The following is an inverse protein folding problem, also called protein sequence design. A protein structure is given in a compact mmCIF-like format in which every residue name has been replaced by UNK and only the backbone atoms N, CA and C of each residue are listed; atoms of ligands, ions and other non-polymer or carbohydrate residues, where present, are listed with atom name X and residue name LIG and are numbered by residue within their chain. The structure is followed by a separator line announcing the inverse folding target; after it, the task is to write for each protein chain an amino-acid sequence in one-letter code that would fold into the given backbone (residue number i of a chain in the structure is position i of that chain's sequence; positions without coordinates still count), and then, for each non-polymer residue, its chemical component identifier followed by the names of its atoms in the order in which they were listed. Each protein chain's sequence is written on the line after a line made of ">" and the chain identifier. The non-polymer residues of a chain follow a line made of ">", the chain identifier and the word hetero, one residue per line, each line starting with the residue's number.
data_IF_304554551874
#
_entry.id   IF_304554551874
#
_cell.length_a   1.000
_cell.length_b   1.000
_cell.length_c   1.000
_cell.angle_alpha   90.00
_cell.angle_beta   90.00
_cell.angle_gamma   90.00
#
_symmetry.space_group_name_H-M   'P 1'
#
loop_
_entity.id
_entity.type
_entity.pdbx_description
1 polymer ?
#
# COMPACT_ATOMS: atom_id res chain seq x y z
N UNK A 1 -12.39 5.70 7.11
CA UNK A 1 -10.96 5.90 7.82
C UNK A 1 -10.53 4.64 8.69
N UNK A 2 -9.38 4.67 8.57
CA UNK A 2 -8.48 3.61 9.34
C UNK A 2 -7.64 4.32 10.32
N UNK A 3 -7.27 3.63 11.11
CA UNK A 3 -6.21 4.14 12.35
C UNK A 3 -5.16 3.09 12.60
N UNK A 4 -3.61 3.28 12.56
CA UNK A 4 -2.93 2.02 12.55
C UNK A 4 -2.01 2.73 13.88
N UNK A 5 -1.51 1.78 14.61
CA UNK A 5 -0.85 1.90 15.95
C UNK A 5 0.53 1.81 15.55
N UNK A 6 1.70 1.96 16.51
CA UNK A 6 2.91 1.83 15.83
C UNK A 6 3.48 0.12 16.34
N UNK A 7 2.88 -0.35 15.39
CA UNK A 7 2.78 -1.75 15.51
C UNK A 7 3.00 -2.72 14.00
N UNK A 8 3.52 -3.38 13.58
CA UNK A 8 4.31 -4.14 12.04
C UNK A 8 2.99 -5.34 12.19
N UNK A 9 1.86 -5.12 12.15
CA UNK A 9 0.91 -5.86 12.22
C UNK A 9 -0.44 -6.00 11.19
N UNK A 10 -0.83 -6.48 9.91
CA UNK A 10 -1.38 -5.76 9.01
C UNK A 10 -2.85 -6.01 9.65
N UNK A 11 -3.37 -5.03 9.09
CA UNK A 11 -5.44 -5.03 8.98
C UNK A 11 -5.34 -5.74 7.79
N UNK A 12 -6.26 -6.14 7.61
CA UNK A 12 -6.49 -7.10 5.86
C UNK A 12 -8.16 -6.40 5.79
N UNK A 13 -8.09 -5.72 4.85
CA UNK A 13 -10.04 -5.91 4.14
C UNK A 13 -9.30 -6.35 2.38
N UNK A 14 -10.68 -6.63 2.00
CA UNK A 14 -10.70 -7.25 0.57
C UNK A 14 -10.83 -6.28 -0.31
N UNK A 15 -10.17 -6.18 -1.51
CA UNK A 15 -9.67 -5.66 -2.68
C UNK A 15 -10.36 -6.29 -4.27
N UNK A 16 -10.75 -6.28 -5.12
CA UNK A 16 -11.28 -7.35 -6.14
C UNK A 16 -10.71 -6.13 -7.30
N UNK A 17 -9.86 -5.15 -7.10
CA UNK A 17 -10.13 -4.36 -8.93
C UNK A 17 -8.91 -4.48 -9.14
N UNK A 18 -7.59 -4.95 -8.81
CA UNK A 18 -6.62 -4.51 -9.25
C UNK A 18 -6.00 -3.28 -9.16
N UNK A 19 -6.58 -1.89 -8.11
CA UNK A 19 -5.77 -0.61 -7.55
C UNK A 19 -6.64 -0.73 -6.27
N UNK A 20 -5.34 0.35 -6.04
CA UNK A 20 -6.10 0.80 -4.55
C UNK A 20 -5.50 2.40 -4.63
N UNK A 21 -6.39 3.01 -3.90
CA UNK A 21 -5.91 4.43 -3.94
C UNK A 21 -6.71 5.05 -2.29
N UNK A 22 -5.69 5.52 -2.18
CA UNK A 22 -5.59 5.58 -0.77
C UNK A 22 -4.91 7.32 -0.37
N UNK A 23 -5.65 7.65 1.07
CA UNK A 23 -4.65 8.87 1.62
C UNK A 23 -3.85 8.39 2.79
N UNK A 24 -2.29 8.33 3.40
CA UNK A 24 -2.12 8.32 4.64
C UNK A 24 -1.36 9.33 5.39
N UNK A 25 -1.80 9.63 6.43
CA UNK A 25 -1.21 10.84 7.61
C UNK A 25 -0.04 9.77 8.59
N UNK A 26 1.15 10.15 8.09
CA UNK A 26 2.26 9.05 8.92
C UNK A 26 3.48 9.74 9.02
N UNK A 27 5.02 9.89 9.85
CA UNK A 27 5.44 9.89 10.11
C UNK A 27 6.41 9.78 9.20
N UNK A 28 6.54 8.00 8.92
CA UNK A 28 7.29 7.41 8.31
C UNK A 28 6.55 5.51 8.50
N UNK A 29 7.41 4.87 7.47
CA UNK A 29 7.23 3.38 7.26
C UNK A 29 4.83 3.25 7.16
N UNK A 30 4.58 3.50 6.18
CA UNK A 30 3.29 3.43 6.02
C UNK A 30 3.75 2.29 4.94
N UNK A 31 3.28 1.04 5.99
CA UNK A 31 3.19 -0.56 4.80
C UNK A 31 1.94 -0.97 4.24
N UNK A 32 2.01 -1.46 2.95
CA UNK A 32 0.67 -2.31 2.49
C UNK A 32 1.37 -3.77 2.00
N UNK A 33 0.25 -4.40 2.19
CA UNK A 33 0.63 -5.75 2.14
C UNK A 33 -0.81 -5.83 1.01
N UNK A 34 0.14 -6.76 -0.10
CA UNK A 34 -1.45 -7.24 -1.39
C UNK A 34 -1.02 -8.82 -1.10
N UNK A 35 -2.08 -9.93 -0.53
CA UNK A 35 -2.69 -10.96 -0.10
C UNK A 35 -3.03 -12.20 -0.76
N UNK A 36 -3.39 -12.86 -1.07
CA UNK A 36 -4.64 -13.91 -1.14
C UNK A 36 -5.20 -14.05 -0.60
N UNK A 37 -5.14 -13.97 0.23
CA UNK A 37 -6.30 -14.80 2.00
C UNK A 37 -5.93 -13.15 2.82
N UNK A 38 -7.06 -12.96 4.06
CA UNK A 38 -6.84 -12.12 4.61
C UNK A 38 -6.09 -12.50 5.92
N UNK A 39 -4.75 -12.76 5.76
CA UNK A 39 -4.03 -12.93 6.37
C UNK A 39 -2.10 -13.28 6.28
N UNK A 40 -1.05 -12.68 6.93
CA UNK A 40 -0.17 -12.48 6.38
C UNK A 40 0.84 -14.04 6.26
N UNK A 41 0.61 -14.26 5.12
CA UNK A 41 1.27 -15.06 4.28
C UNK A 41 1.57 -15.26 2.86
N UNK A 42 2.18 -16.44 2.76
CA UNK A 42 3.23 -16.32 1.31
C UNK A 42 2.59 -17.12 0.00
N UNK A 43 2.43 -16.82 -1.04
CA UNK A 43 3.28 -15.62 -1.67
C UNK A 43 2.23 -14.47 -0.90
N UNK A 44 3.06 -13.13 -0.80
CA UNK A 44 2.52 -11.88 -0.48
C UNK A 44 3.78 -10.60 -1.28
N UNK A 45 2.60 -9.83 -1.23
CA UNK A 45 3.89 -8.54 -1.57
C UNK A 45 4.17 -7.45 -0.64
N UNK A 46 4.48 -6.71 -0.52
CA UNK A 46 4.87 -5.82 1.13
C UNK A 46 5.38 -4.89 0.51
N UNK A 47 4.81 -3.27 0.40
CA UNK A 47 4.68 -2.26 -0.32
C UNK A 47 5.35 -1.12 0.98
N UNK A 48 6.56 -0.53 0.87
CA UNK A 48 6.93 0.15 2.39
C UNK A 48 7.51 1.39 1.77
N UNK A 49 6.46 2.27 2.35
CA UNK A 49 6.34 3.80 1.67
C UNK A 49 7.14 4.66 2.63
N UNK A 50 8.10 5.27 2.11
CA UNK A 50 8.66 6.15 3.47
C UNK A 50 9.33 5.33 4.67
N UNK A 51 10.03 4.24 4.24
CA UNK A 51 10.87 3.69 4.97
C UNK A 51 12.25 4.37 5.27
N UNK A 52 12.93 3.23 6.13
CA UNK A 52 14.35 3.97 6.58
C UNK A 52 14.55 5.78 6.91
N UNK A 53 13.20 6.23 7.66
CA UNK A 53 13.50 7.51 8.41
C UNK A 53 12.69 8.20 7.28
N UNK A 54 11.71 7.97 6.61
CA UNK A 54 10.84 8.38 5.48
C UNK A 54 11.74 9.16 4.18
N UNK A 55 12.90 8.02 4.10
CA UNK A 55 13.74 8.69 2.85
C UNK A 55 13.47 7.66 1.38
N UNK A 56 12.92 6.26 2.02
CA UNK A 56 13.06 5.31 0.60
C UNK A 56 11.43 4.49 0.49
N UNK A 57 11.20 3.92 -0.51
CA UNK A 57 9.86 3.32 -0.59
C UNK A 57 10.55 2.05 -1.21
N UNK A 58 10.28 0.81 -0.89
CA UNK A 58 10.60 -0.51 -1.61
C UNK A 58 9.28 -1.21 -2.06
N UNK A 59 9.57 -2.82 -3.14
CA UNK A 59 8.85 -3.40 -2.94
C UNK A 59 9.50 -4.73 -2.66
N UNK A 60 8.77 -5.41 -1.36
CA UNK A 60 9.04 -7.12 -1.62
C UNK A 60 8.40 -8.02 -1.26
N UNK A 61 8.62 -9.28 -1.89
CA UNK A 61 7.77 -10.34 -2.19
C UNK A 61 8.33 -11.36 -0.92
N UNK A 62 7.57 -12.27 -0.56
CA UNK A 62 7.31 -13.03 0.39
C UNK A 62 7.59 -12.45 1.60
N UNK A 63 8.24 -11.37 2.17
CA UNK A 63 8.59 -10.70 3.44
C UNK A 63 10.28 -11.00 3.56
N UNK A 64 10.77 -11.56 2.40
CA UNK A 64 12.00 -11.80 2.15
C UNK A 64 12.80 -10.85 1.13
N UNK A 65 13.87 -10.35 2.07
CA UNK A 65 15.34 -9.46 1.28
C UNK A 65 15.67 -10.26 -0.13
N UNK A 66 16.27 -9.66 -0.96
CA UNK A 66 16.59 -8.68 -1.41
C UNK A 66 15.06 -7.96 -1.82
N UNK A 67 14.90 -6.41 -1.54
CA UNK A 67 13.73 -5.77 -2.45
C UNK A 67 13.67 -5.99 -3.41
N UNK A 68 12.62 -6.25 -4.22
CA UNK A 68 12.50 -6.29 -5.65
C UNK A 68 12.52 -5.24 -6.06
N UNK A 69 11.80 -4.32 -5.58
CA UNK A 69 12.66 -1.98 -5.76
C UNK A 69 12.75 -1.29 -5.04
N UNK A 70 13.96 -0.48 -5.02
CA UNK A 70 14.10 0.05 -3.46
C UNK A 70 14.55 1.56 -4.46
N UNK A 71 13.99 2.91 -4.33
CA UNK A 71 13.65 4.11 -4.79
C UNK A 71 13.87 5.02 -3.71
N UNK A 72 14.73 6.09 -4.19
CA UNK A 72 14.61 6.99 -2.78
C UNK A 72 13.60 7.90 -3.11
N UNK A 73 12.78 7.95 -1.74
CA UNK A 73 11.48 8.98 -1.73
C UNK A 73 11.46 10.14 -0.35
N UNK A 74 12.87 10.71 -0.90
CA UNK A 74 13.25 11.79 0.92
C UNK A 74 11.55 12.15 1.47
N UNK A 75 11.27 12.18 2.19
CA UNK A 75 9.92 13.47 2.53
C UNK A 75 8.65 12.65 2.05
N UNK A 76 8.61 11.82 1.50
CA UNK A 76 7.48 11.52 0.93
C UNK A 76 5.80 11.01 1.99
N UNK A 77 6.17 11.24 2.97
CA UNK A 77 5.57 10.82 4.15
C UNK A 77 5.52 12.35 5.16
N UNK A 78 4.30 12.48 6.14
CA UNK A 78 4.38 13.55 6.74
C UNK A 78 3.20 13.78 7.64
N UNK A 79 3.20 13.55 9.16
CA UNK A 79 2.64 13.51 10.52
C UNK A 79 1.99 14.41 10.51
N UNK A 80 1.83 15.58 9.63
CA UNK A 80 0.65 16.65 9.75
C UNK A 80 -0.44 16.69 8.79
N UNK A 81 0.06 15.81 7.99
CA UNK A 81 -0.88 16.33 6.69
C UNK A 81 -1.17 14.71 5.82
N UNK A 82 -2.04 14.42 5.42
CA UNK A 82 -2.75 13.35 4.19
C UNK A 82 -1.63 13.25 2.97
N UNK A 83 -0.93 12.16 2.39
CA UNK A 83 -0.34 12.07 1.19
C UNK A 83 -1.01 11.04 0.20
N UNK A 84 -1.70 11.21 -0.87
CA UNK A 84 -2.50 10.32 -1.24
C UNK A 84 -1.46 9.64 -2.59
N UNK A 85 -1.88 8.50 -2.64
CA UNK A 85 -1.04 7.27 -3.13
C UNK A 85 -2.25 6.27 -3.75
N UNK A 86 -1.78 5.49 -5.41
CA UNK A 86 -2.09 4.64 -5.68
C UNK A 86 -0.91 3.48 -6.05
N UNK A 87 -1.96 2.01 -5.62
CA UNK A 87 -1.06 1.26 -6.21
C UNK A 87 -2.03 0.29 -7.27
N UNK A 88 -1.50 -0.42 -7.73
CA UNK A 88 -1.78 -1.26 -9.50
C UNK A 88 -1.04 -1.90 -9.71
N UNK A 89 -1.41 -3.63 -9.98
CA UNK A 89 -1.21 -4.58 -10.16
C UNK A 89 -2.21 -5.34 -11.18
N UNK A 90 -1.47 -5.72 -12.38
CA UNK A 90 -1.89 -6.39 -13.43
C UNK A 90 -1.07 -7.80 -13.83
N UNK A 91 -1.12 -8.77 -14.01
CA UNK A 91 -0.12 -9.97 -14.14
C UNK A 91 1.23 -9.86 -13.99
N UNK A 92 0.95 -9.80 -12.76
CA UNK A 92 2.39 -9.79 -11.81
C UNK A 92 2.79 -8.17 -11.95
N UNK A 93 2.45 -7.17 -12.72
CA UNK A 93 2.84 -6.03 -12.77
C UNK A 93 2.61 -5.25 -11.25
N UNK A 94 3.20 -4.80 -10.31
CA UNK A 94 3.18 -4.01 -9.40
C UNK A 94 3.47 -2.45 -9.03
N UNK A 95 2.61 -1.71 -9.76
CA UNK A 95 3.74 0.25 -9.79
C UNK A 95 2.83 0.86 -8.23
N UNK A 96 3.47 1.45 -8.13
CA UNK A 96 3.08 2.69 -7.04
C UNK A 96 3.09 4.12 -7.76
N UNK A 97 2.42 4.94 -7.79
CA UNK A 97 2.46 6.36 -7.82
C UNK A 97 1.72 7.25 -6.70
N UNK A 98 1.96 8.46 -7.27
CA UNK A 98 1.71 9.73 -6.14
C UNK A 98 -0.13 10.02 -6.82
N UNK A 99 -1.17 10.22 -5.96
CA UNK A 99 -2.30 10.90 -5.91
C UNK A 99 -1.80 12.16 -7.58
N UNK A 100 -2.48 11.91 -8.27
CA UNK A 100 -2.66 12.67 -9.46
C UNK A 100 -1.47 12.94 -10.34
N UNK A 101 -0.80 11.70 -10.20
CA UNK A 101 0.20 11.29 -11.23
C UNK A 101 -0.03 10.03 -11.80
N UNK A 102 0.12 9.79 -12.75
CA UNK A 102 0.16 8.75 -13.55
C UNK A 102 1.46 8.05 -13.97
N UNK A 103 1.96 8.00 -13.95
CA UNK A 103 3.83 7.57 -14.28
C UNK A 103 3.92 7.01 -12.74
N UNK A 104 4.31 6.03 -12.18
CA UNK A 104 4.52 5.41 -10.64
C UNK A 104 6.03 6.20 -10.94
N UNK A 105 6.27 5.94 -9.20
CA UNK A 105 7.46 6.18 -8.84
C UNK A 105 8.25 5.11 -8.26
N UNK A 106 7.58 3.56 -8.17
CA UNK A 106 8.33 2.70 -8.26
C UNK A 106 7.46 1.18 -9.00
N UNK A 107 8.38 0.39 -9.50
CA UNK A 107 7.47 -0.86 -10.06
C UNK A 107 8.35 -1.93 -9.79
N UNK A 108 8.07 -3.14 -10.13
CA UNK A 108 8.35 -4.41 -10.42
C UNK A 108 7.34 -5.35 -11.03
N UNK A 109 8.00 -6.01 -11.88
CA UNK A 109 7.19 -7.77 -12.91
C UNK A 109 7.80 -8.55 -12.01
N UNK A 110 6.65 -9.59 -11.14
CA UNK A 110 7.15 -9.93 -10.35
C UNK A 110 6.66 -12.06 -11.97
N UNK A 111 7.98 -12.49 -12.24
CA UNK A 111 7.55 -13.44 -12.77
C UNK A 111 7.00 -14.56 -12.76
N UNK A 112 6.30 -14.79 -11.25
CA UNK A 112 5.29 -16.27 -10.76
C UNK A 112 4.44 -15.12 -9.87
N UNK A 113 3.49 -14.58 -10.66
CA UNK A 113 2.42 -13.87 -9.51
C UNK A 113 1.44 -14.89 -9.17
N UNK A 114 0.46 -14.31 -8.57
CA UNK A 114 -0.65 -14.67 -7.90
C UNK A 114 -1.81 -13.85 -7.56
N UNK A 115 -2.45 -14.51 -7.71
CA UNK A 115 -4.15 -14.15 -7.12
C UNK A 115 -3.96 -13.27 -5.93
N UNK A 116 -4.66 -11.48 -5.96
CA UNK A 116 -4.41 -10.83 -4.93
C UNK A 116 -6.22 -10.71 -4.62
N UNK A 117 -6.69 -10.67 -3.44
CA UNK A 117 -8.07 -10.55 -3.10
C UNK A 117 -8.20 -10.02 -1.98
N UNK A 118 -6.70 -9.43 -0.98
CA UNK A 118 -6.72 -8.72 0.31
C UNK A 118 -5.67 -7.88 0.28
N UNK A 119 -6.15 -6.11 0.72
CA UNK A 119 -4.95 -5.56 0.89
C UNK A 119 -4.78 -5.27 2.34
N UNK A 120 -3.45 -5.35 3.33
CA UNK A 120 -3.55 -4.74 4.41
C UNK A 120 -2.79 -3.58 4.50
N UNK A 121 -2.89 -2.94 5.60
CA UNK A 121 -2.15 -1.75 6.07
C UNK A 121 -1.80 -2.13 7.46
N UNK A 122 -0.25 -1.26 7.57
CA UNK A 122 -0.01 -0.87 8.80
C UNK A 122 1.04 0.00 8.96
N UNK A 123 1.51 0.27 10.36
CA UNK A 123 2.57 1.74 10.74
C UNK A 123 3.38 1.17 11.51
N UNK A 124 5.10 1.52 11.82
CA UNK A 124 5.46 0.79 12.38
C UNK A 124 6.86 1.66 12.49
N UNK A 125 7.66 0.89 13.29
CA UNK A 125 8.80 1.98 13.36
C UNK A 125 9.40 3.17 13.64
N UNK A 126 7.89 3.53 15.02
CA UNK A 126 7.79 4.49 15.65
C UNK A 126 6.80 5.05 15.18
N UNK A 127 5.91 5.18 14.17
CA UNK A 127 5.03 5.85 13.72
C UNK A 127 3.56 5.22 14.00
N UNK A 128 2.40 5.84 14.33
CA UNK A 128 1.22 5.77 14.21
C UNK A 128 0.28 6.30 12.84
N UNK A 129 -0.61 5.78 12.24
CA UNK A 129 -1.40 6.40 11.20
C UNK A 129 -3.12 6.54 10.97
N UNK A 130 -3.09 7.22 10.45
CA UNK A 130 -4.51 7.94 10.00
C UNK A 130 -4.48 7.60 8.06
N UNK A 131 -5.59 6.58 8.14
CA UNK A 131 -5.56 6.24 6.32
C UNK A 131 -7.23 6.68 6.22
N UNK A 132 -7.32 6.87 4.42
CA UNK A 132 -8.07 7.01 4.13
C UNK A 132 -8.39 6.01 2.83
N UNK A 133 -9.01 5.14 2.71
CA UNK A 133 -8.90 4.13 1.72
C UNK A 133 -10.08 4.13 0.67
N UNK A 134 -9.85 4.50 -0.32
CA UNK A 134 -10.75 4.29 -1.67
C UNK A 134 -10.28 2.77 -2.76
N UNK A 135 -10.95 2.07 -2.32
CA UNK A 135 -11.16 0.95 -3.23
C UNK A 135 -12.34 0.88 -4.48
N UNK A 136 -12.24 -0.17 -5.40
CA UNK A 136 -13.46 0.03 -6.13
C UNK A 136 -14.71 -0.73 -5.27
N UNK A 137 -14.11 -2.05 -4.26
CA UNK A 137 -15.16 -2.21 -4.03
C UNK A 137 -16.26 -1.38 -2.81
N UNK A 138 -15.54 -0.59 -2.41
CA UNK A 138 -16.02 0.66 -1.46
C UNK A 138 -16.99 1.70 -2.78
N UNK A 139 -16.29 1.48 -3.48
CA UNK A 139 -17.09 2.84 -4.95
C UNK A 139 -18.48 2.08 -5.22
N UNK A 140 -18.40 1.14 -5.52
CA UNK A 140 -19.51 0.22 -6.02
C UNK A 140 -20.71 -0.26 -5.06
N UNK A 141 -20.11 0.32 -3.58
CA UNK A 141 -21.53 0.33 -2.58
C UNK A 141 -21.49 1.68 -1.79
N UNK A 142 -20.84 2.54 -2.49
CA UNK A 142 -21.43 3.85 -1.88
C UNK A 142 -22.47 3.77 -2.92
N UNK A 143 -23.59 4.51 -1.79
CA UNK A 143 -24.99 4.29 -2.47
C UNK A 143 -25.03 5.52 -3.51
N UNK A 144 -25.52 5.34 -4.77
CA UNK A 144 -26.08 5.74 -6.01
C UNK A 144 -26.99 7.10 -5.41
N UNK A 145 -26.29 7.83 -4.57
CA UNK A 145 -27.23 9.13 -4.24
C UNK A 145 -28.13 9.30 -4.70
N UNK A 146 -27.59 9.46 -6.41
CA UNK A 146 -28.09 10.57 -7.09
C UNK A 146 -29.78 10.00 -7.83
N UNK A 147 -29.53 8.50 -7.30
CA UNK A 147 -31.04 7.92 -7.24
C UNK A 147 -32.48 8.70 -6.71
#
# INVERSE_FOLDING_TARGET
>A
EFSTEDKLEYQFHPVSAGSLHFKVRTANDAHVALTTGPAESDPMYEIFIGGWGNAKTAIRRNRQKPDKALVDTPNILDAGEYRGFWIRWSGGSIAIGREGESAPFASWDDPEPFGIGYFGICTGWGATGSWLVESEYHFLFTPDTSL
#
